data_IF_185230644726
#
_entry.id   IF_185230644726
#
_cell.length_a   1.000
_cell.length_b   1.000
_cell.length_c   1.000
_cell.angle_alpha   90.00
_cell.angle_beta   90.00
_cell.angle_gamma   90.00
#
_symmetry.space_group_name_H-M   'P 1'
#
loop_
_entity.id
_entity.type
_entity.pdbx_description
1 polymer ?
#
# COMPACT_ATOMS: atom_id res chain seq x y z
N UNK A 1 -15.30 -21.77 22.04
CA UNK A 1 -14.06 -21.20 21.79
C UNK A 1 -13.75 -21.21 20.20
N UNK A 2 -13.88 -21.64 19.40
CA UNK A 2 -13.55 -20.99 17.95
C UNK A 2 -13.96 -19.70 17.49
N UNK A 3 -15.13 -19.23 17.74
CA UNK A 3 -15.90 -17.62 17.51
C UNK A 3 -14.81 -16.84 18.21
N UNK A 4 -14.34 -17.25 19.63
CA UNK A 4 -13.94 -16.13 20.34
C UNK A 4 -12.21 -15.96 19.29
N UNK A 5 -11.29 -16.79 19.05
CA UNK A 5 -10.13 -16.93 18.53
C UNK A 5 -9.82 -16.07 16.86
N UNK A 6 -11.51 -16.50 16.23
CA UNK A 6 -12.08 -15.66 14.86
C UNK A 6 -12.19 -14.42 14.95
N UNK A 7 -12.83 -14.24 15.95
CA UNK A 7 -12.63 -12.98 16.42
C UNK A 7 -11.60 -12.25 16.70
N UNK A 8 -10.80 -12.49 17.30
CA UNK A 8 -10.11 -12.48 18.02
C UNK A 8 -8.36 -11.88 16.28
N UNK A 9 -8.45 -12.87 15.64
CA UNK A 9 -8.03 -13.03 14.07
C UNK A 9 -8.31 -11.90 13.38
N UNK A 10 -9.80 -11.69 13.13
CA UNK A 10 -10.25 -10.42 12.60
C UNK A 10 -9.86 -9.37 12.74
N UNK A 11 -9.28 -9.18 14.64
CA UNK A 11 -9.27 -7.73 15.37
C UNK A 11 -7.33 -7.95 15.07
N UNK A 12 -6.59 -9.21 15.08
CA UNK A 12 -5.34 -9.18 14.40
C UNK A 12 -5.21 -8.94 13.35
N UNK A 13 -5.66 -9.04 11.76
CA UNK A 13 -5.78 -8.27 10.92
C UNK A 13 -5.46 -7.14 10.72
N UNK A 14 -6.80 -6.20 11.48
CA UNK A 14 -6.58 -4.52 11.45
C UNK A 14 -5.90 -4.23 12.19
N UNK A 15 -4.44 -4.77 13.11
CA UNK A 15 -4.25 -4.04 14.14
C UNK A 15 -2.53 -4.60 13.35
N UNK A 16 -2.68 -5.37 12.14
CA UNK A 16 -1.58 -5.55 11.62
C UNK A 16 -0.94 -5.03 10.61
N UNK A 17 -2.20 -4.26 9.66
CA UNK A 17 -2.60 -3.57 8.32
C UNK A 17 -2.45 -1.76 9.45
N UNK A 18 -3.03 -1.49 10.12
CA UNK A 18 -2.60 0.14 11.27
C UNK A 18 -1.07 -0.11 11.25
N UNK A 19 -0.47 -1.21 12.45
CA UNK A 19 1.05 -1.04 12.56
C UNK A 19 1.97 -1.05 10.93
N UNK A 20 1.62 -1.98 9.93
CA UNK A 20 2.17 -1.91 8.68
C UNK A 20 1.94 -0.10 8.04
N UNK A 21 0.89 0.54 7.77
CA UNK A 21 0.55 1.26 7.31
C UNK A 21 1.03 2.61 8.24
N UNK A 22 1.47 2.11 9.53
CA UNK A 22 2.47 3.24 10.00
C UNK A 22 3.43 3.22 10.38
N UNK A 23 4.34 2.11 10.37
CA UNK A 23 5.64 1.67 10.20
C UNK A 23 6.16 2.25 8.55
N UNK A 24 5.46 1.48 7.28
CA UNK A 24 6.16 2.10 6.31
C UNK A 24 5.53 3.26 5.30
N UNK A 25 4.74 4.01 6.35
CA UNK A 25 4.72 5.14 5.94
C UNK A 25 5.46 6.53 6.81
N UNK A 26 5.69 6.30 8.12
CA UNK A 26 6.68 7.36 9.02
C UNK A 26 7.74 6.90 8.73
N UNK A 27 8.36 5.59 8.94
CA UNK A 27 10.20 5.25 8.62
C UNK A 27 10.17 5.78 7.26
N UNK A 28 10.18 5.77 6.28
CA UNK A 28 10.55 6.82 4.93
C UNK A 28 10.53 7.99 5.56
N UNK A 29 9.27 8.68 5.66
CA UNK A 29 8.86 9.84 6.01
C UNK A 29 10.25 11.03 6.83
N UNK A 30 10.72 9.84 7.91
CA UNK A 30 11.75 10.22 8.62
C UNK A 30 12.63 10.45 8.18
N UNK A 31 13.17 8.75 7.62
CA UNK A 31 14.83 8.39 7.84
C UNK A 31 14.91 8.63 6.12
N UNK A 32 14.07 9.04 4.95
CA UNK A 32 14.76 9.39 3.75
C UNK A 32 15.04 10.84 3.70
N UNK A 33 16.18 11.43 3.37
CA UNK A 33 16.69 12.76 2.90
C UNK A 33 15.69 12.87 1.56
N UNK A 34 15.27 12.22 0.79
CA UNK A 34 14.99 12.69 -0.23
C UNK A 34 13.76 11.50 -0.83
N UNK A 35 12.93 11.79 -1.41
CA UNK A 35 11.84 10.92 -2.09
C UNK A 35 12.59 9.93 -2.93
N UNK A 36 12.50 8.52 -2.97
CA UNK A 36 12.68 7.67 -4.26
C UNK A 36 12.28 8.46 -5.69
N UNK A 37 13.28 7.70 -6.74
CA UNK A 37 13.28 8.30 -7.69
C UNK A 37 11.72 8.16 -8.75
N UNK A 38 11.08 6.82 -8.49
CA UNK A 38 9.85 6.80 -9.24
C UNK A 38 8.48 7.41 -8.82
N UNK A 39 9.15 7.81 -6.86
CA UNK A 39 7.80 8.68 -6.62
C UNK A 39 8.05 9.83 -7.47
N UNK A 40 9.31 10.40 -7.11
CA UNK A 40 9.17 11.98 -7.86
C UNK A 40 9.02 11.96 -9.33
N UNK A 41 9.27 10.70 -10.03
CA UNK A 41 8.99 10.82 -11.63
C UNK A 41 7.61 10.19 -11.90
N UNK A 42 6.37 9.74 -10.72
CA UNK A 42 5.02 9.24 -10.55
C UNK A 42 4.39 11.44 -10.47
N UNK A 43 5.29 11.84 -9.27
CA UNK A 43 4.09 13.37 -9.56
C UNK A 43 4.74 14.36 -10.65
N UNK A 44 6.07 14.20 -11.22
CA UNK A 44 6.03 14.91 -12.13
C UNK A 44 5.31 14.62 -13.36
N UNK A 45 5.22 13.49 -13.77
CA UNK A 45 4.21 12.84 -14.87
C UNK A 45 2.57 13.70 -14.35
N UNK A 46 2.56 13.37 -13.26
CA UNK A 46 0.82 13.53 -12.38
C UNK A 46 0.77 15.25 -12.54
N UNK A 47 1.34 15.91 -12.14
CA UNK A 47 1.21 16.92 -12.58
C UNK A 47 1.25 17.41 -13.45
N UNK A 48 1.49 17.34 -14.89
CA UNK A 48 1.08 17.24 -15.95
C UNK A 48 -0.43 17.11 -16.57
N UNK A 49 -1.37 16.06 -15.93
CA UNK A 49 -2.67 15.55 -16.25
C UNK A 49 -2.69 15.04 -17.41
N UNK A 50 -1.75 14.43 -18.16
CA UNK A 50 -2.20 13.83 -19.42
C UNK A 50 -2.85 12.52 -19.00
N UNK A 51 -3.67 12.54 -20.25
CA UNK A 51 -4.52 10.95 -20.88
C UNK A 51 -3.82 9.57 -20.71
N UNK A 52 -2.18 9.91 -20.95
CA UNK A 52 -1.41 8.58 -20.92
C UNK A 52 0.22 9.44 -20.93
N UNK A 53 1.21 8.51 -20.28
CA UNK A 53 2.68 8.70 -20.29
C UNK A 53 3.18 7.80 -21.47
N UNK A 54 4.33 8.29 -21.55
CA UNK A 54 5.20 7.09 -22.75
C UNK A 54 5.72 5.70 -21.89
N UNK A 55 5.13 5.38 -20.55
CA UNK A 55 5.55 3.99 -20.14
C UNK A 55 4.48 3.24 -19.08
N UNK A 56 3.37 4.53 -18.90
CA UNK A 56 2.33 3.74 -18.46
C UNK A 56 1.31 4.79 -18.79
N UNK A 57 -0.20 3.55 -17.98
CA UNK A 57 -1.75 4.35 -17.88
C UNK A 57 -1.46 5.85 -17.00
N UNK A 58 -2.38 6.82 -16.60
CA UNK A 58 -2.40 8.41 -16.27
C UNK A 58 -2.82 8.12 -15.08
N UNK A 59 -3.13 7.18 -14.10
CA UNK A 59 -3.95 6.69 -12.67
C UNK A 59 -2.89 7.10 -11.85
N UNK A 60 -2.22 5.96 -11.50
CA UNK A 60 -0.82 6.34 -10.36
C UNK A 60 -0.55 7.97 -10.71
N UNK A 61 -0.08 8.20 -11.78
CA UNK A 61 0.31 9.99 -11.50
C UNK A 61 -0.33 11.22 -10.84
N UNK A 62 -1.46 10.51 -11.77
CA UNK A 62 -2.85 11.47 -11.10
C UNK A 62 -2.82 11.56 -9.19
N UNK A 63 -2.92 10.44 -9.05
CA UNK A 63 -2.94 9.91 -7.03
C UNK A 63 -1.95 10.70 -7.02
N UNK A 64 -1.13 10.38 -7.42
CA UNK A 64 0.80 11.00 -6.35
C UNK A 64 -0.11 12.49 -6.93
N UNK A 65 -0.03 13.41 -7.97
CA UNK A 65 0.07 14.58 -8.31
C UNK A 65 -1.40 15.08 -7.04
N UNK A 66 -2.40 14.16 -7.01
CA UNK A 66 -3.48 15.18 -5.92
C UNK A 66 -2.80 15.00 -4.49
N UNK A 67 -2.36 14.26 -4.09
CA UNK A 67 -1.88 13.46 -3.05
C UNK A 67 -0.52 14.49 -2.41
N UNK A 68 0.56 15.16 -3.81
CA UNK A 68 1.40 15.93 -2.97
C UNK A 68 0.93 17.35 -3.03
N UNK A 69 0.22 17.88 -4.18
CA UNK A 69 -0.51 19.01 -4.03
C UNK A 69 -1.49 19.25 -3.70
N UNK A 70 -2.16 18.26 -2.58
CA UNK A 70 -3.29 18.58 -1.94
C UNK A 70 -2.57 18.52 -0.36
N UNK A 71 -1.39 19.19 -0.40
CA UNK A 71 -1.05 19.38 1.14
C UNK A 71 -0.20 18.33 2.16
N UNK A 72 -0.13 16.97 1.33
CA UNK A 72 0.66 16.13 2.23
C UNK A 72 2.28 16.12 1.31
N UNK A 73 2.36 17.12 0.48
CA UNK A 73 3.93 16.96 0.05
C UNK A 73 4.15 15.06 -0.28
N UNK A 74 5.86 15.42 -0.40
CA UNK A 74 6.73 14.42 -0.56
C UNK A 74 6.11 12.64 0.66
N UNK A 75 6.08 13.07 2.02
CA UNK A 75 5.54 11.85 2.55
C UNK A 75 3.86 11.44 2.97
N UNK A 76 2.75 12.09 1.80
CA UNK A 76 1.88 11.66 0.89
C UNK A 76 2.04 10.45 -0.04
N UNK A 77 3.35 10.12 -0.62
CA UNK A 77 3.37 9.36 -1.62
C UNK A 77 3.84 7.79 -0.58
N UNK A 78 4.02 8.29 0.44
CA UNK A 78 4.79 6.85 1.26
C UNK A 78 3.15 6.48 1.79
N UNK A 79 1.87 7.17 2.56
CA UNK A 79 0.82 7.05 2.61
C UNK A 79 0.12 6.39 1.60
N UNK A 80 0.13 6.75 0.31
CA UNK A 80 -0.94 6.61 -1.14
C UNK A 80 -0.28 5.17 -1.41
N UNK A 81 1.18 4.89 -1.33
CA UNK A 81 2.01 3.41 -1.23
C UNK A 81 1.03 2.44 -0.37
N UNK A 82 1.35 3.00 0.95
CA UNK A 82 0.60 2.30 2.36
C UNK A 82 -0.61 1.69 1.34
N UNK A 83 -1.54 2.68 1.36
CA UNK A 83 -3.23 2.50 1.24
C UNK A 83 -3.18 1.25 0.22
N UNK A 84 -2.36 1.32 -0.89
CA UNK A 84 -2.15 0.38 -2.66
C UNK A 84 -1.65 -0.93 -1.62
N UNK A 85 -1.31 -1.01 -0.69
CA UNK A 85 -0.51 -2.46 -0.12
C UNK A 85 -1.86 -2.83 0.50
N UNK A 86 -2.44 -1.84 1.23
CA UNK A 86 -3.39 -2.72 2.36
C UNK A 86 -4.81 -2.82 1.41
N UNK A 87 -4.93 -2.26 0.89
CA UNK A 87 -6.01 -3.09 -0.18
C UNK A 87 -5.70 -4.09 -0.66
N UNK A 88 -4.08 -4.69 -1.65
CA UNK A 88 -3.91 -6.16 -1.44
C UNK A 88 -3.90 -7.05 -0.40
N UNK A 89 -3.55 -6.35 0.81
CA UNK A 89 -3.95 -7.57 1.77
C UNK A 89 -5.35 -7.69 2.08
N UNK A 90 -6.35 -6.53 2.36
CA UNK A 90 -7.45 -6.79 2.54
C UNK A 90 -7.90 -8.02 1.54
N UNK A 91 -8.41 -7.36 0.50
CA UNK A 91 -8.84 -8.38 -0.71
C UNK A 91 -8.16 -10.16 -0.40
N UNK A 92 -7.14 -10.59 -0.32
CA UNK A 92 -6.05 -11.45 0.09
C UNK A 92 -6.71 -11.81 1.67
N UNK A 93 -7.48 -10.90 2.29
CA UNK A 93 -7.36 -11.37 3.79
C UNK A 93 -8.73 -11.93 3.30
N UNK A 94 -9.92 -11.29 2.69
CA UNK A 94 -11.34 -11.31 2.51
C UNK A 94 -11.18 -12.81 1.74
N UNK A 95 -10.66 -13.21 1.00
CA UNK A 95 -10.43 -13.95 -0.22
C UNK A 95 -9.87 -15.10 0.86
N UNK A 96 -9.30 -15.16 1.80
CA UNK A 96 -8.44 -16.19 2.63
C UNK A 96 -9.29 -16.34 3.85
N UNK A 97 -10.26 -15.65 4.19
CA UNK A 97 -11.35 -15.74 5.19
C UNK A 97 -12.53 -16.45 4.64
N UNK A 98 -12.58 -16.28 3.53
CA UNK A 98 -13.70 -17.56 2.70
C UNK A 98 -13.01 -18.51 2.71
N UNK A 99 -12.20 -18.71 2.21
CA UNK A 99 -11.28 -19.79 1.38
C UNK A 99 -10.95 -20.78 2.86
N UNK A 100 -10.43 -20.51 3.46
CA UNK A 100 -9.93 -20.85 4.68
C UNK A 100 -10.26 -20.64 6.03
N UNK A 101 -10.87 -19.72 6.10
CA UNK A 101 -11.07 -19.51 7.97
C UNK A 101 -10.38 -17.91 7.99
N UNK A 102 -10.73 -17.50 9.00
CA UNK A 102 -10.00 -16.01 9.32
C UNK A 102 -8.68 -16.13 9.96
N UNK A 103 -8.64 -17.32 10.26
CA UNK A 103 -7.37 -17.20 11.37
C UNK A 103 -5.98 -17.62 10.05
N UNK A 104 -6.31 -18.73 9.52
CA UNK A 104 -5.42 -19.02 8.46
C UNK A 104 -5.23 -17.96 7.51
N UNK A 105 -6.06 -16.87 6.94
CA UNK A 105 -6.34 -15.93 6.36
C UNK A 105 -5.25 -14.78 7.06
N UNK A 106 -5.09 -14.68 8.48
CA UNK A 106 -4.46 -13.74 9.34
C UNK A 106 -2.92 -14.51 8.35
N UNK A 107 -2.88 -15.14 8.94
CA UNK A 107 -1.65 -15.83 8.71
C UNK A 107 -0.85 -15.68 7.24
N UNK A 108 -1.29 -15.64 5.88
CA UNK A 108 -1.38 -15.49 4.66
C UNK A 108 -1.43 -13.89 4.39
N UNK A 109 -1.56 -12.74 5.48
CA UNK A 109 -1.33 -11.67 5.26
C UNK A 109 -0.07 -11.57 5.95
N UNK A 110 0.31 -11.90 7.37
CA UNK A 110 1.49 -11.85 7.57
C UNK A 110 2.11 -12.73 6.66
N UNK A 111 2.44 -13.53 6.02
CA UNK A 111 3.37 -14.01 5.17
C UNK A 111 3.81 -12.88 4.03
N UNK A 112 2.97 -12.53 3.37
CA UNK A 112 2.69 -11.49 2.43
C UNK A 112 3.48 -10.00 3.04
N UNK A 113 3.74 -10.10 4.25
CA UNK A 113 4.17 -8.72 4.47
C UNK A 113 5.96 -9.44 4.63
N UNK A 114 6.03 -10.54 4.76
CA UNK A 114 7.45 -10.82 4.55
C UNK A 114 8.09 -10.94 3.51
N UNK A 115 6.94 -10.42 2.39
CA UNK A 115 7.66 -10.54 1.06
C UNK A 115 8.23 -8.90 1.01
N UNK A 116 9.35 -8.95 0.08
CA UNK A 116 10.54 -7.71 -0.17
C UNK A 116 9.92 -6.46 -0.65
N UNK A 117 8.59 -6.97 -1.69
CA UNK A 117 7.63 -6.02 -2.60
C UNK A 117 6.55 -5.42 -1.62
N UNK A 118 6.03 -5.81 -0.37
CA UNK A 118 4.89 -5.22 0.19
C UNK A 118 5.55 -4.46 1.39
N UNK A 119 7.25 -4.56 1.43
CA UNK A 119 7.57 -3.92 2.34
C UNK A 119 8.80 -3.21 2.50
N UNK A 120 10.28 -3.41 2.13
CA UNK A 120 11.38 -2.76 1.65
C UNK A 120 10.90 -1.50 0.80
N UNK A 121 10.57 -2.12 -0.48
CA UNK A 121 10.32 -1.43 -1.94
C UNK A 121 9.09 -0.78 -1.45
N UNK A 122 7.71 -0.75 -0.92
CA UNK A 122 6.93 -0.17 -1.23
C UNK A 122 6.91 1.00 -0.41
N UNK A 123 7.72 1.77 -0.29
CA UNK A 123 8.01 3.41 -0.18
C UNK A 123 8.05 4.33 -1.92
N UNK A 124 8.41 3.06 -2.44
CA UNK A 124 8.60 3.52 -3.68
C UNK A 124 7.56 3.75 -4.67
N UNK A 125 6.57 4.62 -4.46
CA UNK A 125 5.53 4.66 -5.18
C UNK A 125 5.52 4.82 -6.94
N UNK A 126 5.16 3.92 -7.32
CA UNK A 126 4.92 3.22 -8.89
C UNK A 126 4.54 2.83 -9.20
N UNK A 127 3.72 2.43 -10.99
CA UNK A 127 2.50 1.89 -11.56
C UNK A 127 2.81 0.44 -10.75
N UNK A 128 3.30 0.11 -10.50
CA UNK A 128 3.29 -1.70 -9.90
C UNK A 128 2.68 -1.45 -8.23
N UNK A 129 3.19 -0.61 -7.19
CA UNK A 129 2.14 -0.16 -6.56
C UNK A 129 0.80 0.20 -6.90
N UNK A 130 0.59 0.86 -7.79
CA UNK A 130 -0.70 1.33 -8.07
C UNK A 130 -1.48 0.25 -8.38
N UNK A 131 -1.22 -0.86 -9.27
CA UNK A 131 -1.55 -2.01 -9.90
C UNK A 131 -2.18 -2.94 -8.63
N UNK A 132 -1.14 -2.90 -7.23
CA UNK A 132 -1.51 -3.79 -6.44
C UNK A 132 -3.03 -3.71 -5.56
N UNK A 133 -3.97 -2.51 -5.59
CA UNK A 133 -4.33 -1.85 -5.54
C UNK A 133 -5.63 -2.77 -5.92
N UNK A 134 -5.68 -2.74 -7.68
CA UNK A 134 -6.67 -3.53 -8.48
C UNK A 134 -6.73 -5.33 -8.77
N UNK A 135 -5.55 -5.64 -8.86
CA UNK A 135 -5.10 -7.08 -9.13
C UNK A 135 -4.87 -8.07 -8.29
N UNK A 136 -5.45 -7.47 -6.35
CA UNK A 136 -5.92 -8.00 -5.40
C UNK A 136 -7.13 -9.29 -5.09
#
# INVERSE_FOLDING_TARGET
MTESADRAARRGFWRLAAAHLAAWTLLPALCYPNAPLDAVEMYYWGHQWQWGYSKHPPLPGWLAAVVVDGGLGAPGLYLLSQLCVLACFWSAWRLGVELLGPRLALWSVVLLQGVFYFSVTSPEFNNNLGLMAFLA
#
